data_IF_728457813544
#
_entry.id   IF_728457813544
#
_cell.length_a   1.000
_cell.length_b   1.000
_cell.length_c   1.000
_cell.angle_alpha   90.00
_cell.angle_beta   90.00
_cell.angle_gamma   90.00
#
_symmetry.space_group_name_H-M   'P 1'
#
loop_
_entity.id
_entity.type
_entity.pdbx_description
1 polymer ?
#
# COMPACT_ATOMS: atom_id res chain seq x y z
N UNK A 1 -25.97 6.65 -14.92
CA UNK A 1 -25.50 7.48 -13.70
C UNK A 1 -25.86 7.05 -12.26
N UNK A 2 -25.77 5.88 -12.43
CA UNK A 2 -26.15 5.01 -10.84
C UNK A 2 -24.49 4.02 -10.63
N UNK A 3 -23.52 3.81 -11.51
CA UNK A 3 -22.55 2.79 -10.87
C UNK A 3 -21.90 3.56 -9.81
N UNK A 4 -21.81 5.12 -9.49
CA UNK A 4 -21.08 6.05 -8.45
C UNK A 4 -21.36 5.46 -7.24
N UNK A 5 -22.43 5.04 -6.95
CA UNK A 5 -23.32 5.39 -5.38
C UNK A 5 -22.61 4.03 -4.60
N UNK A 6 -21.95 2.88 -5.17
CA UNK A 6 -21.86 1.83 -4.46
C UNK A 6 -20.26 1.71 -3.60
N UNK A 7 -19.28 3.18 -4.03
CA UNK A 7 -18.10 2.62 -3.20
C UNK A 7 -17.81 3.89 -2.24
N UNK A 8 -18.79 3.26 -1.39
CA UNK A 8 -19.28 4.01 0.14
C UNK A 8 -19.92 3.09 1.13
N UNK A 9 -19.04 2.27 1.46
CA UNK A 9 -18.70 1.91 3.17
C UNK A 9 -18.07 0.84 3.08
N UNK A 10 -16.58 1.24 3.24
CA UNK A 10 -15.27 0.56 3.76
C UNK A 10 -15.72 0.96 5.69
N UNK A 11 -15.79 -0.09 5.63
CA UNK A 11 -16.70 -0.02 7.60
C UNK A 11 -15.04 -0.30 8.05
N UNK A 12 -14.40 0.24 8.56
CA UNK A 12 -12.61 0.34 9.38
C UNK A 12 -12.62 -0.02 10.49
N UNK A 13 -13.41 -1.68 10.85
CA UNK A 13 -13.09 -2.26 12.16
C UNK A 13 -11.58 -1.98 12.44
N UNK A 14 -11.14 -1.51 13.67
CA UNK A 14 -10.18 -1.01 14.01
C UNK A 14 -9.14 -2.31 14.12
N UNK A 15 -8.09 -1.82 13.19
CA UNK A 15 -7.03 -3.39 12.99
C UNK A 15 -5.31 -2.77 14.59
N UNK A 16 -5.49 -3.69 14.89
CA UNK A 16 -4.45 -3.53 16.00
C UNK A 16 -3.15 -2.72 15.77
N UNK A 17 -3.13 -1.07 15.94
CA UNK A 17 -1.66 -0.84 15.80
C UNK A 17 -0.71 -1.48 15.12
N UNK A 18 -0.24 -2.46 16.37
CA UNK A 18 0.84 -3.18 15.93
C UNK A 18 1.17 -4.28 14.99
N UNK A 19 -0.73 -4.42 14.31
CA UNK A 19 -0.42 -5.75 13.09
C UNK A 19 -0.38 -4.77 11.98
N UNK A 20 -0.69 -3.37 11.63
CA UNK A 20 -0.51 -2.63 10.46
C UNK A 20 1.25 -2.31 10.51
N UNK A 21 1.68 -2.04 11.86
CA UNK A 21 3.35 -2.16 12.00
C UNK A 21 4.10 -3.01 11.43
N UNK A 22 3.60 -4.00 11.79
CA UNK A 22 4.27 -5.66 11.69
C UNK A 22 3.97 -5.24 10.08
N UNK A 23 3.02 -5.32 9.19
CA UNK A 23 2.80 -5.26 8.16
C UNK A 23 3.92 -5.26 7.34
N UNK A 24 3.78 -3.12 8.08
CA UNK A 24 4.67 -2.22 6.75
C UNK A 24 6.07 -2.73 7.18
N UNK A 25 6.93 -3.00 8.35
CA UNK A 25 8.13 -3.43 8.42
C UNK A 25 8.80 -4.00 7.33
N UNK A 26 7.94 -5.37 7.68
CA UNK A 26 7.89 -6.95 6.81
C UNK A 26 7.94 -6.86 5.52
N UNK A 27 7.07 -5.70 4.63
CA UNK A 27 6.89 -5.40 3.52
C UNK A 27 7.60 -4.43 2.73
N UNK A 28 8.15 -3.40 3.54
CA UNK A 28 9.27 -2.84 3.15
C UNK A 28 11.04 -3.51 3.16
N UNK A 29 10.87 -4.53 4.22
CA UNK A 29 12.05 -5.51 4.12
C UNK A 29 12.30 -6.32 2.38
N UNK A 30 11.18 -6.80 2.43
CA UNK A 30 10.93 -7.72 1.24
C UNK A 30 11.04 -6.41 -0.11
N UNK A 31 10.59 -5.37 0.14
CA UNK A 31 10.86 -4.29 -0.99
C UNK A 31 12.33 -4.63 -1.28
N UNK A 32 12.91 -4.04 0.23
CA UNK A 32 14.19 -3.64 0.00
C UNK A 32 15.07 -5.38 -0.75
N UNK A 33 14.71 -6.17 -0.55
CA UNK A 33 15.03 -7.72 -0.98
C UNK A 33 14.30 -7.80 -2.27
N UNK A 34 13.18 -7.40 -3.09
CA UNK A 34 13.04 -7.28 -4.28
C UNK A 34 13.87 -6.64 -5.47
N UNK A 35 14.44 -5.66 -4.53
CA UNK A 35 14.96 -4.61 -5.20
C UNK A 35 16.67 -4.59 -5.07
N UNK A 36 17.18 -5.44 -4.58
CA UNK A 36 18.34 -5.83 -4.04
C UNK A 36 19.31 -6.79 -5.43
N UNK A 37 17.63 -7.88 -4.99
CA UNK A 37 18.12 -9.14 -6.10
C UNK A 37 17.37 -9.25 -7.60
N UNK A 38 17.31 -8.08 -7.95
CA UNK A 38 16.46 -7.50 -9.11
C UNK A 38 14.83 -8.70 -9.48
N UNK A 39 14.10 -8.86 -8.44
CA UNK A 39 13.15 -10.18 -8.74
C UNK A 39 12.32 -10.09 -8.06
N UNK A 40 11.17 -11.04 -7.90
CA UNK A 40 10.12 -11.07 -6.85
C UNK A 40 9.66 -12.14 -6.79
N UNK A 41 8.92 -13.11 -5.78
CA UNK A 41 8.22 -14.16 -5.50
C UNK A 41 7.07 -14.03 -5.97
N UNK A 42 6.86 -15.44 -7.10
CA UNK A 42 5.83 -15.27 -8.09
C UNK A 42 5.20 -16.79 -7.54
N UNK A 43 3.56 -16.51 -6.86
CA UNK A 43 2.97 -17.84 -6.55
C UNK A 43 3.29 -18.91 -7.65
N UNK A 44 3.72 -20.18 -6.85
CA UNK A 44 3.51 -21.55 -7.50
C UNK A 44 4.99 -21.93 -8.33
N UNK A 45 5.90 -20.34 -8.47
CA UNK A 45 7.00 -20.59 -8.96
C UNK A 45 8.18 -20.06 -8.73
N UNK A 46 7.94 -19.72 -7.40
CA UNK A 46 9.27 -19.08 -6.67
C UNK A 46 10.01 -17.96 -7.26
N UNK A 47 11.06 -17.61 -6.66
CA UNK A 47 11.54 -16.44 -6.49
C UNK A 47 12.18 -16.50 -8.10
N UNK A 48 11.72 -15.32 -8.80
CA UNK A 48 11.88 -14.83 -10.37
C UNK A 48 12.67 -13.53 -10.94
N UNK A 49 13.20 -13.48 -11.39
CA UNK A 49 13.96 -12.19 -11.98
C UNK A 49 13.34 -11.51 -12.91
N UNK A 50 13.73 -10.31 -12.54
CA UNK A 50 12.73 -8.99 -13.25
C UNK A 50 12.99 -8.82 -14.89
N UNK A 51 13.72 -9.81 -15.31
CA UNK A 51 13.97 -10.49 -16.90
C UNK A 51 12.90 -11.59 -17.27
N UNK A 52 12.48 -12.46 -16.49
CA UNK A 52 11.73 -13.27 -16.29
C UNK A 52 10.44 -13.22 -16.55
N UNK A 53 9.64 -12.30 -15.27
CA UNK A 53 8.41 -11.79 -15.02
C UNK A 53 8.26 -10.45 -14.51
N UNK A 54 8.59 -9.41 -15.66
CA UNK A 54 8.55 -7.71 -15.48
C UNK A 54 7.25 -7.28 -14.93
N UNK A 55 6.16 -8.26 -15.16
CA UNK A 55 5.24 -7.69 -15.15
C UNK A 55 4.85 -7.61 -13.37
N UNK A 56 4.92 -8.64 -12.48
CA UNK A 56 4.59 -9.16 -11.18
C UNK A 56 5.72 -8.13 -10.81
N UNK A 57 7.12 -8.66 -10.73
CA UNK A 57 7.98 -7.06 -10.46
C UNK A 57 7.67 -5.75 -10.49
N UNK A 58 6.80 -5.51 -11.49
CA UNK A 58 6.66 -3.77 -11.42
C UNK A 58 5.28 -3.92 -10.43
N UNK A 59 4.50 -4.42 -10.08
CA UNK A 59 2.99 -4.85 -9.66
C UNK A 59 3.56 -4.12 -8.42
N UNK A 60 4.70 -5.37 -8.02
CA UNK A 60 5.26 -5.20 -6.55
C UNK A 60 6.27 -3.84 -6.13
N UNK A 61 6.55 -3.38 -7.20
CA UNK A 61 7.13 -2.14 -6.90
C UNK A 61 6.00 -0.99 -6.56
N UNK A 62 4.91 -0.85 -7.54
CA UNK A 62 3.92 -0.10 -7.66
C UNK A 62 3.08 0.09 -5.81
N UNK A 63 2.80 -1.18 -5.63
CA UNK A 63 2.32 -0.93 -4.20
C UNK A 63 3.00 -0.96 -3.32
N UNK A 64 4.78 -0.48 -3.24
CA UNK A 64 5.68 -0.49 -2.38
C UNK A 64 5.02 1.11 -2.21
N UNK A 65 4.95 2.16 -3.45
CA UNK A 65 5.14 3.29 -3.49
C UNK A 65 3.67 3.82 -3.12
N UNK A 66 2.58 3.23 -3.93
CA UNK A 66 1.49 3.54 -3.27
C UNK A 66 0.59 3.43 -2.27
N UNK A 67 1.04 2.84 -1.53
CA UNK A 67 0.72 2.64 -0.32
C UNK A 67 1.35 3.20 0.60
N UNK A 68 2.64 3.92 0.87
CA UNK A 68 2.93 4.75 1.76
C UNK A 68 2.67 6.24 1.37
N UNK A 69 2.45 6.49 -0.08
CA UNK A 69 1.56 7.74 -0.77
C UNK A 69 0.86 8.05 -0.23
N UNK A 70 -0.22 7.33 -0.35
CA UNK A 70 -2.04 7.01 0.29
C UNK A 70 -2.11 6.92 1.62
N UNK A 71 -0.71 6.64 2.46
CA UNK A 71 -1.12 6.85 4.10
C UNK A 71 -0.55 8.04 4.43
N UNK A 72 0.44 8.72 3.49
CA UNK A 72 0.44 10.38 3.72
C UNK A 72 -0.98 11.18 3.51
N UNK A 73 -1.09 11.06 2.31
CA UNK A 73 -2.26 12.04 1.53
C UNK A 73 -3.16 11.42 2.58
N UNK A 74 -3.93 10.48 2.97
CA UNK A 74 -5.09 10.54 3.93
C UNK A 74 -4.67 11.31 5.11
N UNK A 75 -3.22 11.05 5.86
CA UNK A 75 -2.98 11.63 6.86
C UNK A 75 -2.92 13.64 6.86
N UNK A 76 -2.20 13.64 5.60
CA UNK A 76 -2.47 15.16 5.27
C UNK A 76 -3.88 16.03 5.44
N UNK A 77 -4.32 14.84 4.62
CA UNK A 77 -6.02 15.62 4.05
C UNK A 77 -7.02 15.25 5.62
N UNK A 78 -6.77 14.52 6.29
CA UNK A 78 -7.35 14.67 7.77
C UNK A 78 -6.82 15.73 8.70
N UNK A 79 -5.30 16.05 8.59
CA UNK A 79 -5.59 17.55 9.26
C UNK A 79 -5.89 18.56 8.56
N UNK A 80 -5.76 19.21 7.65
CA UNK A 80 -6.54 19.85 6.76
C UNK A 80 -7.90 19.80 7.22
N UNK A 81 -8.33 18.80 7.34
CA UNK A 81 -10.23 19.13 7.44
C UNK A 81 -10.14 19.53 8.94
N UNK A 82 -9.08 18.82 9.81
CA UNK A 82 -9.77 18.98 11.37
C UNK A 82 -9.53 20.69 11.32
N UNK A 83 -8.26 21.08 11.13
CA UNK A 83 -8.19 22.75 11.39
C UNK A 83 -9.10 23.33 10.38
N UNK A 84 -10.14 22.86 9.43
CA UNK A 84 -10.93 23.87 9.07
C UNK A 84 -12.34 24.04 10.27
N UNK A 85 -12.70 22.68 11.16
CA UNK A 85 -13.71 22.40 11.64
C UNK A 85 -13.68 23.56 13.37
N UNK A 86 -12.02 23.53 13.64
CA UNK A 86 -12.02 24.08 14.68
C UNK A 86 -12.19 25.72 14.80
N UNK A 87 -12.23 26.22 13.32
CA UNK A 87 -12.27 27.66 13.19
C UNK A 87 -13.27 28.20 12.45
N UNK A 88 -14.33 27.47 12.27
CA UNK A 88 -15.98 27.88 12.17
C UNK A 88 -16.81 27.57 13.46
#
# INVERSE_FOLDING_TARGET
>A
MILMALVAKSSTKSKNPLVVLFFLISFSIYTFYCIYHQGSFVRGLGWRTRAEYPFSYNITLAFAIIFPVGTIVKHIFWHIKKNRTEYS
#
